data_IF_706702191051
#
_entry.id   IF_706702191051
#
_cell.length_a   1.000
_cell.length_b   1.000
_cell.length_c   1.000
_cell.angle_alpha   90.00
_cell.angle_beta   90.00
_cell.angle_gamma   90.00
#
_symmetry.space_group_name_H-M   'P 1'
#
loop_
_entity.id
_entity.type
_entity.pdbx_description
1 polymer ?
#
# COMPACT_ATOMS: atom_id res chain seq x y z
N UNK A 1 -35.99 -12.09 12.64
CA UNK A 1 -35.07 -11.62 11.29
C UNK A 1 -34.14 -10.23 12.16
N UNK A 2 -32.99 -10.90 12.71
CA UNK A 2 -32.12 -9.74 13.12
C UNK A 2 -30.95 -9.21 11.81
N UNK A 3 -31.16 -8.39 11.48
CA UNK A 3 -30.48 -7.73 10.09
C UNK A 3 -29.75 -6.95 10.58
N UNK A 4 -28.20 -7.43 10.17
CA UNK A 4 -26.78 -7.14 10.69
C UNK A 4 -26.47 -6.22 9.82
N UNK A 5 -27.17 -5.04 9.78
CA UNK A 5 -27.08 -3.74 8.91
C UNK A 5 -25.54 -3.06 9.32
N UNK A 6 -23.99 -3.88 8.99
CA UNK A 6 -23.28 -3.42 9.08
C UNK A 6 -22.27 -4.11 8.11
N UNK A 7 -22.63 -3.61 6.63
CA UNK A 7 -22.06 -4.71 5.71
C UNK A 7 -20.48 -3.66 5.40
N UNK A 8 -19.59 -3.64 6.33
CA UNK A 8 -18.39 -3.70 6.75
C UNK A 8 -17.52 -4.69 6.05
N UNK A 9 -16.89 -4.51 4.85
CA UNK A 9 -16.19 -6.05 4.65
C UNK A 9 -15.15 -6.38 5.81
N UNK A 10 -15.19 -7.95 5.97
CA UNK A 10 -14.48 -8.33 6.82
C UNK A 10 -12.67 -7.44 6.49
N UNK A 11 -12.21 -7.24 7.90
CA UNK A 11 -11.18 -6.85 8.17
C UNK A 11 -10.72 -5.10 7.50
N UNK A 12 -12.02 -4.56 7.62
CA UNK A 12 -11.70 -3.12 7.69
C UNK A 12 -12.65 -2.43 8.71
N UNK A 13 -12.48 -1.67 9.30
CA UNK A 13 -13.34 -0.71 10.65
C UNK A 13 -13.32 0.83 9.97
N UNK A 14 -14.63 1.02 10.44
CA UNK A 14 -14.96 2.87 10.39
C UNK A 14 -14.09 3.15 11.54
N UNK A 15 -13.89 4.37 11.49
CA UNK A 15 -12.79 5.08 12.55
C UNK A 15 -13.30 6.46 12.37
N UNK A 16 -13.46 7.33 13.36
CA UNK A 16 -14.02 8.82 13.42
C UNK A 16 -12.67 9.57 13.10
N UNK A 17 -12.32 10.56 12.24
CA UNK A 17 -11.64 11.37 12.03
C UNK A 17 -12.29 13.18 12.03
N UNK A 18 -11.56 13.70 12.42
CA UNK A 18 -11.75 15.32 12.41
C UNK A 18 -13.03 15.77 11.45
N UNK A 19 -12.93 15.06 10.00
CA UNK A 19 -13.67 15.63 8.76
C UNK A 19 -14.83 14.50 8.60
N UNK A 20 -15.25 13.68 9.75
CA UNK A 20 -16.18 12.42 10.20
C UNK A 20 -15.90 11.08 10.16
N UNK A 21 -16.29 10.10 9.36
CA UNK A 21 -16.23 8.92 9.24
C UNK A 21 -15.05 8.64 8.21
N UNK A 22 -13.96 7.43 8.23
CA UNK A 22 -13.40 6.68 7.67
C UNK A 22 -13.26 5.81 8.09
N UNK A 23 -13.32 4.78 6.78
CA UNK A 23 -12.50 3.42 6.80
C UNK A 23 -11.09 3.26 6.60
N UNK A 24 -10.85 2.91 7.25
CA UNK A 24 -9.32 2.24 7.66
C UNK A 24 -9.12 0.31 7.66
N UNK A 25 -8.27 -0.64 7.09
CA UNK A 25 -7.68 -1.67 7.38
C UNK A 25 -7.48 -1.93 8.60
N UNK A 26 -8.51 -3.23 8.61
CA UNK A 26 -8.13 -3.75 10.16
C UNK A 26 -6.70 -4.78 9.80
N UNK A 27 -5.57 -4.65 10.95
CA UNK A 27 -4.65 -5.86 10.93
C UNK A 27 -3.81 -6.25 9.62
N UNK A 28 -4.05 -5.25 8.93
CA UNK A 28 -2.90 -4.79 7.96
C UNK A 28 -3.47 -5.70 6.31
N UNK A 29 -4.47 -6.35 6.43
CA UNK A 29 -4.88 -7.22 5.59
C UNK A 29 -4.79 -6.67 4.03
N UNK A 30 -4.75 -5.28 4.35
CA UNK A 30 -4.36 -4.79 2.64
C UNK A 30 -3.27 -4.38 2.23
N UNK A 31 -1.81 -4.92 2.70
CA UNK A 31 -0.61 -5.02 2.12
C UNK A 31 -0.68 -5.77 1.23
N UNK A 32 -0.44 -5.79 -0.50
CA UNK A 32 -0.27 -6.35 -1.26
C UNK A 32 1.16 -7.44 -1.21
N UNK A 33 0.12 -8.65 -1.40
CA UNK A 33 1.20 -10.04 -1.20
C UNK A 33 2.02 -9.61 -2.31
N UNK A 34 2.74 -8.81 -3.15
CA UNK A 34 3.65 -8.42 -4.06
C UNK A 34 3.89 -7.13 -3.29
N UNK A 35 5.85 -7.32 -2.52
CA UNK A 35 6.35 -6.39 -2.36
C UNK A 35 7.38 -5.91 -3.22
N UNK A 36 7.63 -4.78 -3.78
CA UNK A 36 8.39 -3.80 -4.58
C UNK A 36 9.18 -3.36 -3.75
N UNK A 37 10.70 -4.32 -3.74
CA UNK A 37 11.63 -3.97 -3.00
C UNK A 37 12.20 -2.05 -3.93
N UNK A 38 12.21 -1.22 -3.03
CA UNK A 38 12.52 0.17 -3.53
C UNK A 38 14.25 -0.28 -4.37
N UNK A 39 14.04 0.20 -5.48
CA UNK A 39 15.44 -0.12 -6.05
C UNK A 39 16.51 0.57 -5.42
N UNK A 40 17.75 -0.10 -5.67
CA UNK A 40 18.78 0.60 -5.21
C UNK A 40 19.13 1.71 -5.99
N UNK A 41 18.92 3.28 -5.91
CA UNK A 41 19.45 4.74 -6.25
C UNK A 41 21.05 4.96 -6.14
N UNK A 42 21.10 4.99 -7.49
CA UNK A 42 22.78 4.74 -7.66
C UNK A 42 22.82 6.72 -8.03
N UNK A 43 23.93 7.22 -6.96
CA UNK A 43 24.06 8.79 -7.58
C UNK A 43 24.50 8.53 -8.62
N UNK A 44 24.11 10.33 -9.20
CA UNK A 44 24.71 10.28 -10.47
C UNK A 44 26.06 10.45 -11.32
N UNK A 45 26.98 10.25 -9.95
CA UNK A 45 28.23 10.82 -10.06
C UNK A 45 28.72 8.87 -10.32
N UNK A 46 27.96 8.26 -9.86
CA UNK A 46 28.30 6.55 -10.60
C UNK A 46 27.99 6.33 -11.68
N UNK A 47 27.08 6.83 -12.64
CA UNK A 47 26.41 6.31 -13.90
C UNK A 47 27.78 6.31 -14.95
N UNK A 48 28.52 6.32 -14.82
CA UNK A 48 30.23 6.24 -15.64
C UNK A 48 30.32 4.56 -16.46
N UNK A 49 28.94 3.61 -15.82
CA UNK A 49 29.89 2.32 -16.20
C UNK A 49 28.27 2.03 -16.99
N UNK A 50 28.04 2.59 -17.87
CA UNK A 50 26.35 2.07 -18.91
C UNK A 50 27.53 0.99 -19.80
N UNK A 51 26.83 -0.17 -19.87
CA UNK A 51 27.52 -1.26 -20.77
C UNK A 51 27.23 -0.83 -22.28
N UNK A 52 27.20 -0.42 -23.17
CA UNK A 52 27.33 0.54 -24.71
C UNK A 52 26.16 -1.06 -25.28
N UNK A 53 25.99 -2.29 -24.63
CA UNK A 53 25.94 -3.55 -25.61
C UNK A 53 24.39 -3.65 -25.00
N UNK A 54 23.31 -2.92 -23.96
CA UNK A 54 21.80 -3.12 -23.60
C UNK A 54 20.84 -1.39 -24.30
N UNK A 55 21.83 -1.00 -25.62
CA UNK A 55 20.73 -0.62 -26.43
C UNK A 55 20.51 -1.52 -27.70
#
# INVERSE_FOLDING_TARGET
INTNMSAVPDGKKLVRSPSGLRMVPENGAFTSPFSLDEPQWVPDKEVMNIDHRLW
#
